data_IF_108846600888
#
_entry.id   IF_108846600888
#
_cell.length_a   1.000
_cell.length_b   1.000
_cell.length_c   1.000
_cell.angle_alpha   90.00
_cell.angle_beta   90.00
_cell.angle_gamma   90.00
#
_symmetry.space_group_name_H-M   'P 1'
#
loop_
_entity.id
_entity.type
_entity.pdbx_description
1 polymer ?
#
# COMPACT_ATOMS: atom_id res chain seq x y z
N UNK A 1 -17.65 -2.82 -72.58
CA UNK A 1 -18.52 -2.27 -72.41
C UNK A 1 -18.63 -1.34 -71.32
N UNK A 2 -18.69 0.18 -71.24
CA UNK A 2 -20.00 1.06 -71.41
C UNK A 2 -21.22 0.92 -70.82
N UNK A 3 -21.79 2.04 -70.09
CA UNK A 3 -21.81 3.32 -69.87
C UNK A 3 -22.55 3.63 -68.59
N UNK A 4 -22.14 4.78 -68.06
CA UNK A 4 -22.77 5.46 -67.33
C UNK A 4 -24.02 5.74 -66.56
N UNK A 5 -24.42 6.09 -65.56
CA UNK A 5 -24.94 7.57 -65.54
C UNK A 5 -25.88 7.53 -63.80
N UNK A 6 -25.36 8.92 -62.71
CA UNK A 6 -25.93 10.12 -62.25
C UNK A 6 -26.92 9.90 -61.31
N UNK A 7 -25.65 10.46 -59.91
CA UNK A 7 -27.06 10.81 -59.05
C UNK A 7 -25.86 11.67 -58.40
N UNK A 8 -26.30 12.97 -58.05
CA UNK A 8 -25.77 14.01 -57.70
C UNK A 8 -26.09 13.88 -56.26
N UNK A 9 -25.07 14.68 -55.71
CA UNK A 9 -25.14 15.09 -54.23
C UNK A 9 -24.15 16.21 -53.58
N UNK A 10 -24.55 17.14 -52.81
CA UNK A 10 -23.74 18.53 -53.52
C UNK A 10 -22.81 18.43 -51.85
N UNK A 11 -21.36 18.40 -52.35
CA UNK A 11 -20.37 18.54 -51.05
C UNK A 11 -20.07 19.78 -50.95
N UNK A 12 -20.84 20.99 -50.58
CA UNK A 12 -20.64 22.60 -49.92
C UNK A 12 -19.31 21.71 -49.06
N UNK A 13 -18.16 22.29 -50.06
CA UNK A 13 -16.69 22.67 -49.32
C UNK A 13 -16.82 24.03 -49.18
N UNK A 14 -17.01 24.61 -47.53
CA UNK A 14 -17.00 25.78 -46.79
C UNK A 14 -15.85 25.77 -47.06
N UNK A 15 -15.05 26.68 -48.04
CA UNK A 15 -13.82 27.53 -48.24
C UNK A 15 -13.27 27.92 -46.74
N UNK A 16 -12.53 27.69 -46.05
CA UNK A 16 -12.13 28.37 -44.94
C UNK A 16 -11.36 29.45 -45.61
N UNK A 17 -12.04 30.60 -45.44
CA UNK A 17 -11.74 32.05 -46.02
C UNK A 17 -10.48 32.23 -44.72
N UNK A 18 -9.16 31.53 -44.73
CA UNK A 18 -7.75 31.81 -43.85
C UNK A 18 -7.70 33.08 -44.92
N UNK A 19 -8.02 34.51 -43.93
CA UNK A 19 -7.17 35.95 -43.98
C UNK A 19 -5.79 35.61 -44.19
N UNK A 20 -5.33 35.87 -45.72
CA UNK A 20 -3.91 35.96 -45.93
C UNK A 20 -3.57 37.42 -44.86
N UNK A 21 -2.62 37.06 -44.32
CA UNK A 21 -1.74 38.17 -43.70
C UNK A 21 -0.80 38.76 -44.84
N UNK A 22 -1.55 40.05 -45.31
CA UNK A 22 -0.81 41.07 -45.85
C UNK A 22 0.30 41.62 -45.04
N UNK A 23 1.53 40.81 -45.53
CA UNK A 23 2.27 41.29 -45.12
C UNK A 23 3.17 42.25 -45.72
N UNK A 24 2.73 43.56 -45.91
CA UNK A 24 3.65 44.80 -46.58
C UNK A 24 3.92 45.80 -45.44
N UNK A 25 5.27 45.81 -45.03
CA UNK A 25 5.66 47.17 -44.31
C UNK A 25 5.10 47.76 -42.92
N UNK A 26 6.51 47.32 -42.31
CA UNK A 26 6.98 47.79 -41.52
C UNK A 26 6.44 48.93 -40.21
N UNK A 27 5.04 48.68 -40.19
CA UNK A 27 4.61 49.60 -39.36
C UNK A 27 2.83 48.71 -39.20
N UNK A 28 3.00 47.93 -38.01
CA UNK A 28 1.85 47.30 -37.28
C UNK A 28 1.07 48.53 -36.29
N UNK A 29 -0.42 48.56 -36.51
CA UNK A 29 -1.42 50.33 -36.40
C UNK A 29 -0.88 49.70 -34.91
N UNK A 30 -0.60 50.77 -34.10
CA UNK A 30 -0.92 51.19 -32.55
C UNK A 30 -1.98 50.01 -31.80
N UNK A 31 -3.07 50.35 -32.92
CA UNK A 31 -4.44 49.52 -31.80
C UNK A 31 -4.20 48.15 -31.69
N UNK A 32 -3.13 47.30 -33.31
CA UNK A 32 -3.05 46.23 -33.22
C UNK A 32 -1.93 45.63 -32.08
N UNK A 33 -0.76 46.69 -32.21
CA UNK A 33 0.09 46.33 -30.73
C UNK A 33 -0.34 46.63 -29.51
N UNK A 34 -1.25 47.28 -29.09
CA UNK A 34 -1.94 47.28 -27.91
C UNK A 34 -2.34 45.67 -27.75
N UNK A 35 -3.62 45.53 -28.41
CA UNK A 35 -4.26 44.54 -28.32
C UNK A 35 -3.51 43.12 -28.01
N UNK A 36 -2.29 42.92 -28.60
CA UNK A 36 -1.55 41.84 -28.64
C UNK A 36 -0.62 42.40 -27.08
N UNK A 37 -0.50 42.99 -26.73
CA UNK A 37 -0.31 43.35 -25.50
C UNK A 37 -0.51 42.80 -24.29
N UNK A 38 -2.26 43.26 -24.88
CA UNK A 38 -3.28 42.95 -23.46
C UNK A 38 -3.61 41.54 -23.96
N UNK A 39 -3.83 41.04 -24.76
CA UNK A 39 -3.93 39.27 -24.62
C UNK A 39 -2.56 38.65 -24.44
N UNK A 40 -1.35 38.83 -24.48
CA UNK A 40 -0.13 38.35 -23.45
C UNK A 40 -0.62 38.65 -22.34
N UNK A 41 -0.76 40.30 -21.54
CA UNK A 41 -0.59 39.83 -20.25
C UNK A 41 -2.01 39.03 -20.05
N UNK A 42 -2.88 39.24 -20.20
CA UNK A 42 -4.45 38.10 -20.04
C UNK A 42 -3.59 37.18 -19.86
N UNK A 43 -2.85 36.33 -21.15
CA UNK A 43 -2.65 34.72 -21.06
C UNK A 43 -1.93 34.99 -19.85
N UNK A 44 -0.31 35.76 -19.12
CA UNK A 44 0.18 35.83 -18.10
C UNK A 44 -0.53 35.68 -16.96
N UNK A 45 -1.55 36.90 -16.89
CA UNK A 45 -2.56 36.50 -15.61
C UNK A 45 -3.39 35.22 -15.48
N UNK A 46 -3.89 35.11 -16.67
CA UNK A 46 -5.05 33.37 -16.53
C UNK A 46 -3.91 32.26 -16.31
N UNK A 47 -2.55 32.38 -16.76
CA UNK A 47 -1.47 31.23 -15.70
C UNK A 47 -1.37 31.55 -14.54
N UNK A 48 -0.77 32.38 -14.05
CA UNK A 48 -0.82 32.85 -12.16
C UNK A 48 -1.94 32.45 -11.54
N UNK A 49 -3.46 32.53 -12.15
CA UNK A 49 -4.19 32.43 -11.66
C UNK A 49 -4.57 30.78 -11.77
N UNK A 50 -4.32 29.90 -12.67
CA UNK A 50 -4.36 28.55 -12.42
C UNK A 50 -3.62 28.20 -11.78
N UNK A 51 -2.09 28.86 -11.55
CA UNK A 51 -1.01 27.76 -10.88
C UNK A 51 -1.54 28.07 -9.31
N UNK A 52 -2.27 29.25 -9.28
CA UNK A 52 -2.23 29.85 -7.56
C UNK A 52 -3.67 28.57 -7.53
N UNK A 53 -4.35 28.45 -8.13
CA UNK A 53 -5.46 27.71 -7.85
C UNK A 53 -5.01 26.21 -7.65
N UNK A 54 -4.36 25.96 -8.58
CA UNK A 54 -3.24 24.05 -8.43
C UNK A 54 -2.78 24.24 -7.52
N UNK A 55 -2.54 24.68 -6.55
CA UNK A 55 -1.60 25.11 -5.51
C UNK A 55 -2.52 24.98 -4.01
N UNK A 56 -3.45 26.11 -3.71
CA UNK A 56 -4.69 25.85 -3.16
C UNK A 56 -5.36 24.97 -3.28
N UNK A 57 -5.44 24.12 -4.65
CA UNK A 57 -6.22 22.33 -4.26
C UNK A 57 -5.41 21.70 -3.59
N UNK A 58 -3.96 21.48 -4.10
CA UNK A 58 -3.00 20.67 -3.77
C UNK A 58 -3.06 21.20 -1.93
N UNK A 59 -2.79 22.22 -1.63
CA UNK A 59 -2.83 22.73 0.03
C UNK A 59 -4.48 21.66 0.31
N UNK A 60 -5.62 22.36 -0.09
CA UNK A 60 -6.53 21.51 -0.02
C UNK A 60 -6.62 20.04 0.73
N UNK A 61 -6.25 19.38 -0.60
CA UNK A 61 -6.12 17.98 -0.61
C UNK A 61 -5.11 17.53 0.43
N UNK A 62 -4.05 17.82 0.86
CA UNK A 62 -3.29 17.68 1.83
C UNK A 62 -4.03 17.83 3.36
N UNK A 63 -4.47 19.06 3.49
CA UNK A 63 -5.58 19.24 4.32
C UNK A 63 -6.23 18.20 4.98
N UNK A 64 -7.06 17.46 3.70
CA UNK A 64 -8.14 16.51 4.49
C UNK A 64 -7.47 14.96 4.52
N UNK A 65 -6.19 15.18 3.99
CA UNK A 65 -5.71 14.33 4.62
C UNK A 65 -4.97 14.07 6.01
N UNK A 66 -4.80 14.97 6.33
CA UNK A 66 -3.92 15.13 7.51
C UNK A 66 -5.21 15.55 8.59
N UNK A 67 -6.60 15.94 8.31
CA UNK A 67 -7.95 15.73 8.74
C UNK A 67 -8.09 14.40 9.19
N UNK A 68 -8.09 13.65 8.40
CA UNK A 68 -8.55 12.12 7.78
C UNK A 68 -7.42 11.24 8.93
N UNK A 69 -6.61 11.63 9.18
CA UNK A 69 -5.27 10.83 9.71
C UNK A 69 -6.01 11.38 11.10
N UNK A 70 -5.94 12.50 12.01
CA UNK A 70 -6.24 13.11 12.59
C UNK A 70 -7.86 12.09 13.42
N UNK A 71 -8.41 12.73 12.42
CA UNK A 71 -9.60 11.94 12.82
C UNK A 71 -9.52 10.15 13.50
N UNK A 72 -8.67 9.71 12.07
CA UNK A 72 -8.40 8.11 12.19
C UNK A 72 -7.38 7.67 13.99
N UNK A 73 -6.66 8.70 14.14
CA UNK A 73 -6.06 9.06 15.79
C UNK A 73 -6.69 8.60 16.77
N UNK A 74 -7.42 9.71 16.53
CA UNK A 74 -8.41 10.09 17.56
C UNK A 74 -9.51 8.84 18.08
N UNK A 75 -9.80 8.19 16.68
CA UNK A 75 -10.27 6.67 17.39
C UNK A 75 -9.45 5.52 18.25
N UNK A 76 -8.05 6.16 18.00
CA UNK A 76 -7.13 4.82 18.35
C UNK A 76 -7.05 5.05 20.20
N UNK A 77 -7.65 4.27 21.03
CA UNK A 77 -7.14 4.14 21.95
C UNK A 77 -5.29 4.49 22.36
N UNK A 78 -4.87 5.03 23.24
CA UNK A 78 -3.64 5.54 23.46
C UNK A 78 -3.23 4.18 24.58
N UNK A 79 -2.48 2.88 23.71
CA UNK A 79 -2.11 2.19 24.02
C UNK A 79 -0.19 2.83 24.75
N UNK A 80 -0.58 2.19 25.79
CA UNK A 80 0.69 3.10 26.66
C UNK A 80 2.03 1.62 26.35
N UNK A 81 3.24 2.11 26.69
CA UNK A 81 4.43 1.75 26.40
C UNK A 81 4.30 0.36 26.37
N UNK A 82 3.82 0.23 28.02
CA UNK A 82 3.58 -1.09 29.11
C UNK A 82 3.00 -1.76 28.11
N UNK A 83 2.20 -1.54 27.64
CA UNK A 83 1.37 -2.78 26.50
C UNK A 83 1.87 -3.38 25.77
N UNK A 84 2.94 -2.92 25.23
CA UNK A 84 3.80 -3.09 23.24
C UNK A 84 5.02 -3.38 23.50
N UNK A 85 5.74 -3.67 25.11
CA UNK A 85 6.90 -3.37 24.87
C UNK A 85 7.46 -4.94 23.96
N UNK A 86 6.70 -5.96 23.56
CA UNK A 86 7.31 -7.05 23.00
C UNK A 86 7.52 -6.77 21.89
N UNK A 87 6.78 -5.81 21.26
CA UNK A 87 6.82 -5.06 19.76
C UNK A 87 8.34 -4.76 19.43
N UNK A 88 9.14 -4.17 20.21
CA UNK A 88 10.39 -3.63 19.72
C UNK A 88 11.48 -5.05 20.13
N UNK A 89 10.89 -5.89 20.58
CA UNK A 89 11.33 -7.00 21.35
C UNK A 89 11.64 -8.15 19.88
N UNK A 90 10.30 -8.29 19.38
CA UNK A 90 9.95 -8.95 18.21
C UNK A 90 10.87 -8.18 16.68
N UNK A 91 11.07 -7.13 16.97
CA UNK A 91 11.42 -6.12 15.89
C UNK A 91 12.56 -6.49 16.02
N UNK A 92 13.38 -6.53 16.95
CA UNK A 92 14.69 -6.81 16.96
C UNK A 92 15.42 -8.01 16.69
N UNK A 93 14.62 -9.14 17.27
CA UNK A 93 14.81 -10.18 17.14
C UNK A 93 14.48 -11.01 14.98
N UNK A 94 13.94 -10.16 15.03
CA UNK A 94 13.67 -10.29 13.09
C UNK A 94 14.95 -9.52 12.86
N UNK A 95 15.26 -8.67 12.95
CA UNK A 95 16.95 -7.86 12.51
C UNK A 95 17.86 -8.51 12.54
N UNK A 96 18.00 -9.27 13.87
CA UNK A 96 19.28 -10.32 13.86
C UNK A 96 18.95 -11.85 12.88
N UNK A 97 17.19 -12.21 12.85
CA UNK A 97 17.33 -13.44 12.25
C UNK A 97 16.96 -12.99 10.33
N UNK A 98 17.60 -11.88 10.08
CA UNK A 98 17.29 -11.14 8.77
C UNK A 98 17.71 -12.07 7.76
N UNK A 99 18.71 -12.25 7.90
CA UNK A 99 20.07 -13.70 6.64
C UNK A 99 19.26 -14.65 6.91
N UNK A 100 18.73 -15.58 8.32
CA UNK A 100 18.39 -16.39 7.68
C UNK A 100 17.23 -17.55 7.93
N UNK A 101 16.22 -16.03 7.82
CA UNK A 101 15.00 -15.99 7.13
C UNK A 101 14.78 -15.56 6.13
N UNK A 102 16.37 -14.55 4.95
CA UNK A 102 16.00 -14.04 4.21
C UNK A 102 15.07 -13.01 4.08
N UNK A 103 14.60 -12.33 5.16
CA UNK A 103 13.77 -10.96 5.25
C UNK A 103 14.50 -9.45 4.73
N UNK A 104 13.57 -8.55 3.99
CA UNK A 104 13.64 -7.69 4.18
C UNK A 104 14.53 -6.52 4.91
N UNK A 105 14.91 -5.35 4.72
CA UNK A 105 15.40 -4.59 5.95
C UNK A 105 14.05 -4.37 6.52
N UNK A 106 13.61 -4.60 8.05
CA UNK A 106 13.16 -4.60 9.07
C UNK A 106 12.39 -2.93 9.55
N UNK A 107 12.08 -1.78 8.87
CA UNK A 107 11.84 -0.59 9.58
C UNK A 107 10.42 -0.56 10.85
N UNK A 108 10.95 -0.20 12.07
CA UNK A 108 9.73 -0.66 13.09
C UNK A 108 8.49 -0.25 12.71
N UNK A 109 8.14 1.34 12.60
CA UNK A 109 6.79 1.54 12.54
C UNK A 109 6.20 0.27 11.46
N UNK A 110 6.88 0.12 10.05
CA UNK A 110 6.39 -0.92 9.49
C UNK A 110 5.30 -2.38 9.85
N UNK A 111 7.21 -2.97 10.79
CA UNK A 111 6.49 -3.73 11.47
C UNK A 111 4.76 -3.52 12.32
N UNK A 112 5.08 -2.63 13.27
CA UNK A 112 3.76 -2.15 13.77
C UNK A 112 2.40 -2.08 12.92
N UNK A 113 2.86 -1.41 12.05
CA UNK A 113 1.20 -0.97 10.81
C UNK A 113 1.40 -2.81 10.08
N UNK A 114 2.40 -3.26 10.03
CA UNK A 114 1.51 -4.83 9.58
C UNK A 114 0.89 -5.56 10.54
N UNK A 115 1.09 -5.64 11.49
CA UNK A 115 0.37 -6.36 12.84
C UNK A 115 -1.23 -5.95 12.90
N UNK A 116 -0.97 -4.27 12.69
CA UNK A 116 -2.38 -3.89 13.14
C UNK A 116 -3.24 -3.71 11.64
N UNK A 117 -2.70 -4.23 10.39
CA UNK A 117 -3.27 -4.23 9.24
C UNK A 117 -2.59 -5.57 8.37
N UNK A 118 -2.67 -6.64 8.80
CA UNK A 118 -2.24 -8.18 8.59
C UNK A 118 -2.89 -8.28 7.56
N UNK A 119 -3.77 -8.11 6.63
CA UNK A 119 -4.63 -8.27 5.52
C UNK A 119 -3.90 -7.58 4.35
N UNK A 120 -3.70 -6.18 4.43
CA UNK A 120 -3.06 -5.55 3.84
C UNK A 120 -1.58 -5.18 3.62
N UNK A 121 -0.27 -5.64 4.52
CA UNK A 121 0.95 -6.25 4.67
C UNK A 121 1.22 -6.72 3.82
N UNK A 122 2.74 -6.20 2.69
CA UNK A 122 3.55 -6.97 2.24
C UNK A 122 4.04 -7.07 3.24
N UNK A 123 4.86 -6.52 4.30
CA UNK A 123 6.18 -6.55 4.87
C UNK A 123 5.50 -8.10 5.49
N UNK A 124 4.20 -8.01 6.32
CA UNK A 124 3.72 -9.25 7.25
C UNK A 124 4.12 -10.61 6.28
N UNK A 125 3.12 -10.43 5.02
CA UNK A 125 3.57 -11.79 3.80
C UNK A 125 4.45 -12.20 3.68
N UNK A 126 5.76 -11.14 3.30
CA UNK A 126 7.15 -11.72 3.51
C UNK A 126 7.68 -12.25 4.69
N UNK A 127 7.19 -11.76 6.23
CA UNK A 127 8.09 -12.28 7.39
C UNK A 127 6.71 -13.97 7.41
N UNK A 128 5.87 -13.94 7.16
CA UNK A 128 5.29 -15.38 6.98
C UNK A 128 5.44 -16.35 6.34
N UNK A 129 5.52 -15.70 4.95
CA UNK A 129 6.21 -16.59 4.24
C UNK A 129 7.53 -17.28 4.12
N UNK A 130 8.36 -16.81 5.18
CA UNK A 130 9.72 -16.95 5.55
C UNK A 130 9.55 -18.11 7.00
N UNK A 131 8.75 -17.57 7.63
CA UNK A 131 8.58 -18.32 9.14
C UNK A 131 8.29 -19.62 8.51
N UNK A 132 6.56 -19.81 7.72
CA UNK A 132 6.19 -20.75 7.56
C UNK A 132 6.82 -21.29 6.45
N UNK A 133 7.57 -21.14 5.52
CA UNK A 133 8.81 -22.32 4.58
C UNK A 133 9.44 -23.08 5.49
N UNK A 134 9.68 -24.45 4.66
CA UNK A 134 10.50 -25.20 5.46
C UNK A 134 12.28 -24.57 5.31
N UNK A 135 12.72 -24.85 6.09
CA UNK A 135 14.26 -23.97 5.84
C UNK A 135 15.17 -23.73 4.54
N UNK A 136 14.67 -25.67 3.53
CA UNK A 136 15.17 -25.79 2.50
C UNK A 136 14.68 -24.81 1.76
N UNK A 137 13.43 -24.70 2.06
CA UNK A 137 12.84 -23.53 0.90
C UNK A 137 13.28 -21.58 0.70
N UNK A 138 13.53 -21.52 2.30
CA UNK A 138 13.67 -20.11 2.63
C UNK A 138 14.99 -19.21 1.49
N UNK A 139 15.79 -20.36 0.89
CA UNK A 139 17.10 -19.80 0.16
C UNK A 139 16.49 -18.81 -1.13
N UNK A 140 15.54 -19.91 -1.65
CA UNK A 140 14.53 -19.55 -3.07
C UNK A 140 13.62 -18.19 -2.40
N UNK A 141 13.09 -18.08 -1.31
CA UNK A 141 12.05 -16.83 -1.81
C UNK A 141 11.93 -15.44 -1.87
N UNK A 142 13.09 -15.36 -2.17
CA UNK A 142 13.17 -13.67 -3.47
C UNK A 142 12.83 -13.79 -4.82
N UNK A 143 12.72 -15.42 -5.00
CA UNK A 143 12.47 -15.38 -6.62
C UNK A 143 10.82 -15.61 -6.76
N UNK A 144 9.78 -15.90 -5.21
CA UNK A 144 8.73 -16.54 -5.18
C UNK A 144 7.73 -15.30 -4.34
N UNK A 145 6.21 -14.91 -5.48
CA UNK A 145 5.41 -14.40 -4.67
C UNK A 145 5.21 -15.00 -3.13
N UNK A 146 5.38 -13.41 -2.11
CA UNK A 146 4.73 -14.27 -1.06
C UNK A 146 3.78 -14.50 -0.79
N UNK A 147 3.25 -15.30 0.71
CA UNK A 147 2.10 -15.66 0.63
C UNK A 147 1.40 -14.97 0.51
N UNK A 148 0.11 -14.80 0.13
CA UNK A 148 -1.33 -13.70 0.40
C UNK A 148 -1.84 -14.31 1.76
N UNK A 149 -2.47 -13.24 2.47
CA UNK A 149 -3.34 -13.39 3.73
C UNK A 149 -3.72 -14.69 4.20
N UNK A 150 -4.94 -14.68 3.02
CA UNK A 150 -5.43 -15.93 3.27
C UNK A 150 -4.57 -17.74 3.54
N UNK A 151 -3.39 -17.71 2.88
CA UNK A 151 -2.66 -18.67 2.51
C UNK A 151 -1.93 -18.57 3.98
N UNK A 152 -1.20 -17.95 4.05
CA UNK A 152 -0.21 -17.70 5.39
C UNK A 152 -0.76 -18.14 6.74
N UNK A 153 -2.18 -17.35 6.83
CA UNK A 153 -3.08 -17.22 7.97
C UNK A 153 -3.38 -19.09 8.40
N UNK A 154 -4.15 -19.68 7.02
CA UNK A 154 -4.22 -20.88 6.45
C UNK A 154 -3.22 -21.37 7.52
N UNK A 155 -2.04 -21.62 6.79
CA UNK A 155 -0.60 -22.19 7.29
C UNK A 155 -0.05 -22.24 8.49
N UNK A 156 -0.39 -20.84 9.21
CA UNK A 156 -0.38 -20.29 11.03
C UNK A 156 -1.26 -21.42 11.76
N UNK A 157 -2.35 -21.43 11.34
CA UNK A 157 -3.36 -21.68 12.00
C UNK A 157 -2.96 -23.38 12.03
N UNK A 158 -2.97 -24.38 11.25
CA UNK A 158 -2.25 -25.74 10.41
C UNK A 158 -0.94 -25.77 11.65
N UNK A 159 -0.53 -24.88 11.46
CA UNK A 159 0.94 -25.11 12.31
C UNK A 159 0.38 -25.16 14.14
N UNK A 160 -0.03 -23.97 14.27
CA UNK A 160 -0.43 -23.96 16.03
C UNK A 160 -1.05 -25.10 16.28
N UNK A 161 -2.48 -25.05 15.68
CA UNK A 161 -3.36 -26.93 15.51
C UNK A 161 -2.46 -27.92 15.88
N UNK A 162 -1.69 -28.23 15.33
CA UNK A 162 -0.26 -29.41 15.17
C UNK A 162 0.63 -29.15 16.27
N UNK A 163 1.03 -28.03 17.04
CA UNK A 163 1.71 -28.32 18.73
C UNK A 163 0.84 -28.04 19.26
N UNK A 164 -0.74 -27.81 19.42
CA UNK A 164 -1.71 -28.55 20.55
C UNK A 164 -1.51 -29.94 20.29
N UNK A 165 -1.96 -30.51 19.35
CA UNK A 165 -2.26 -31.87 19.40
C UNK A 165 -1.03 -32.44 19.65
N UNK A 166 0.39 -32.04 19.11
CA UNK A 166 1.40 -32.93 19.21
C UNK A 166 1.55 -33.03 21.13
N UNK A 167 1.63 -31.76 21.95
CA UNK A 167 1.69 -31.63 22.84
C UNK A 167 0.62 -32.65 23.86
N UNK A 168 -0.36 -32.39 23.23
CA UNK A 168 -1.58 -32.97 24.11
C UNK A 168 -1.96 -34.11 24.27
N UNK A 169 -1.33 -35.04 23.14
CA UNK A 169 -0.97 -36.42 22.96
C UNK A 169 0.38 -37.11 23.79
N UNK A 170 1.76 -35.82 24.22
CA UNK A 170 2.80 -36.83 24.64
C UNK A 170 2.32 -36.67 26.70
N UNK A 171 2.73 -37.74 26.89
CA UNK A 171 2.78 -37.44 28.81
C UNK A 171 3.69 -36.82 29.15
N UNK A 172 5.15 -36.33 28.94
CA UNK A 172 5.71 -35.20 28.84
C UNK A 172 5.66 -34.00 27.87
N UNK A 173 4.61 -33.35 28.55
CA UNK A 173 4.67 -32.30 27.85
C UNK A 173 5.64 -31.30 27.66
N UNK A 174 6.00 -30.78 28.79
CA UNK A 174 7.32 -29.48 28.82
C UNK A 174 8.40 -29.90 27.77
N UNK A 175 9.00 -31.73 27.84
CA UNK A 175 10.35 -31.91 27.00
C UNK A 175 9.57 -32.35 25.36
N UNK A 176 8.14 -32.44 25.53
CA UNK A 176 7.66 -31.89 23.72
C UNK A 176 7.96 -30.63 23.55
N UNK A 177 7.54 -29.61 24.22
CA UNK A 177 7.24 -28.08 23.91
C UNK A 177 8.78 -28.25 23.68
N UNK A 178 10.00 -28.55 23.84
CA UNK A 178 11.24 -28.10 23.90
C UNK A 178 11.84 -28.75 22.78
N UNK A 179 11.36 -29.93 22.30
CA UNK A 179 11.60 -30.79 20.88
C UNK A 179 10.99 -29.85 19.88
N UNK A 180 9.60 -28.99 20.16
CA UNK A 180 8.90 -27.98 19.07
C UNK A 180 10.01 -26.62 19.12
N UNK A 181 10.60 -26.55 19.65
CA UNK A 181 11.39 -25.09 19.88
C UNK A 181 10.31 -23.85 20.25
N UNK A 182 9.25 -24.85 21.34
CA UNK A 182 8.41 -23.94 22.08
C UNK A 182 9.02 -23.20 23.55
N UNK A 183 8.62 -22.08 23.99
CA UNK A 183 9.15 -22.09 25.04
C UNK A 183 8.13 -22.34 26.34
N UNK A 184 8.15 -22.55 27.65
CA UNK A 184 7.73 -23.28 28.48
C UNK A 184 6.46 -22.38 28.97
N UNK A 185 5.96 -20.73 28.83
CA UNK A 185 5.06 -20.26 29.14
C UNK A 185 4.16 -20.08 27.75
N UNK A 186 4.58 -20.69 27.02
CA UNK A 186 3.87 -20.54 25.24
C UNK A 186 2.56 -20.72 25.59
N UNK A 187 2.11 -22.07 25.91
CA UNK A 187 0.88 -22.16 26.70
C UNK A 187 0.17 -21.64 27.49
N UNK A 188 0.52 -21.22 28.60
CA UNK A 188 0.67 -20.19 29.22
C UNK A 188 -0.16 -19.26 29.22
N UNK A 189 0.80 -18.44 27.90
CA UNK A 189 -0.08 -17.26 27.75
C UNK A 189 -0.86 -17.21 26.57
N UNK A 190 -1.24 -18.35 25.52
CA UNK A 190 -2.19 -18.52 24.70
C UNK A 190 -3.00 -19.29 25.43
N UNK A 191 -3.26 -19.92 26.37
CA UNK A 191 -4.35 -21.09 26.61
C UNK A 191 -4.02 -22.09 26.63
N UNK A 192 -5.61 -23.14 26.71
CA UNK A 192 -5.62 -24.38 26.82
C UNK A 192 -6.30 -24.80 25.13
N UNK A 193 -6.50 -23.63 24.53
CA UNK A 193 -6.84 -24.10 22.90
C UNK A 193 -6.18 -22.96 22.01
N UNK A 194 -5.71 -23.13 20.67
CA UNK A 194 -5.24 -22.02 19.84
C UNK A 194 -6.28 -20.82 19.83
N UNK A 195 -5.85 -19.69 19.95
CA UNK A 195 -6.84 -18.49 19.63
C UNK A 195 -7.06 -18.50 18.26
N UNK A 196 -6.81 -19.31 17.49
CA UNK A 196 -7.04 -19.43 16.21
C UNK A 196 -7.63 -20.09 15.50
N UNK A 197 -8.28 -21.16 16.51
CA UNK A 197 -9.30 -21.93 16.11
C UNK A 197 -10.76 -21.25 16.10
N UNK A 198 -11.23 -20.38 17.18
CA UNK A 198 -12.58 -19.24 17.34
C UNK A 198 -12.10 -17.78 16.07
N UNK A 199 -11.19 -17.45 16.23
CA UNK A 199 -10.66 -15.97 15.46
C UNK A 199 -9.60 -16.33 14.28
N UNK A 200 -9.82 -15.43 13.23
CA UNK A 200 -8.62 -15.36 12.50
C UNK A 200 -7.34 -14.60 12.93
N UNK A 201 -6.76 -14.49 12.72
CA UNK A 201 -5.53 -13.45 13.00
C UNK A 201 -5.68 -12.45 13.09
N UNK A 202 -6.15 -11.51 12.30
CA UNK A 202 -6.61 -10.18 12.00
C UNK A 202 -7.59 -9.47 13.25
N UNK A 203 -7.94 -10.53 13.58
CA UNK A 203 -9.54 -10.12 14.98
C UNK A 203 -8.89 -10.62 15.74
N UNK A 204 -7.73 -11.61 15.93
CA UNK A 204 -6.80 -11.31 17.33
C UNK A 204 -6.29 -9.67 17.87
N UNK A 205 -6.98 -9.54 19.54
CA UNK A 205 -6.57 -8.75 19.95
C UNK A 205 -4.94 -8.57 19.97
N UNK A 206 -4.32 -6.93 19.94
CA UNK A 206 -2.51 -6.63 19.95
C UNK A 206 -2.06 -6.94 20.94
N UNK A 207 -3.06 -7.17 22.31
CA UNK A 207 -2.47 -6.95 23.86
C UNK A 207 -3.59 -7.85 24.15
N UNK A 208 -3.49 -8.55 25.42
CA UNK A 208 -4.23 -9.48 26.26
C UNK A 208 -4.11 -8.63 28.02
#
# INVERSE_FOLDING_TARGET
>A
EARSSRGASTRKRHASRYFATTTVGGHESVMVQTLRLEEQQRAKEEKRQRELEKKEAEEMSAKEVEDWERGLLSQASPHTVDTVWELPAVGHFLCLAQTALNLPEIVFFELERCLLMPRCSLLLSKIMSSLLSPPQRRATLHRRPALPYRRWESELRQRILGWYRAIGASRDQPRRAEQLGLCHQFFSILGEASPLEEKPFHLLPFYQ
#
